data_IF_278816919834
#
_entry.id   IF_278816919834
#
_cell.length_a   1.000
_cell.length_b   1.000
_cell.length_c   1.000
_cell.angle_alpha   90.00
_cell.angle_beta   90.00
_cell.angle_gamma   90.00
#
_symmetry.space_group_name_H-M   'P 1'
#
loop_
_entity.id
_entity.type
_entity.pdbx_description
1 polymer ?
#
# COMPACT_ATOMS: atom_id res chain seq x y z
N UNK A 1 26.75 -19.39 -1.08
CA UNK A 1 25.87 -18.95 -0.51
C UNK A 1 24.73 -18.71 -1.22
N UNK A 2 24.15 -19.27 -0.99
CA UNK A 2 22.39 -19.51 -1.90
C UNK A 2 21.52 -18.13 -1.62
N UNK A 3 21.11 -17.74 -2.55
CA UNK A 3 20.20 -16.57 -2.72
C UNK A 3 18.58 -16.94 -2.71
N UNK A 4 17.55 -16.18 -2.49
CA UNK A 4 16.17 -16.57 -2.55
C UNK A 4 16.02 -16.91 -3.82
N UNK A 5 15.01 -17.74 -3.85
CA UNK A 5 14.02 -18.21 -5.01
C UNK A 5 13.56 -17.24 -5.75
N UNK A 6 12.81 -15.84 -5.35
CA UNK A 6 12.28 -14.83 -5.51
C UNK A 6 13.30 -13.98 -6.34
N UNK A 7 14.60 -13.48 -5.82
CA UNK A 7 15.62 -12.59 -6.08
C UNK A 7 15.91 -13.23 -7.42
N UNK A 8 16.29 -15.06 -7.72
CA UNK A 8 16.96 -15.37 -8.71
C UNK A 8 15.61 -14.83 -9.79
N UNK A 9 14.78 -15.33 -9.58
CA UNK A 9 14.13 -14.82 -10.78
C UNK A 9 13.38 -13.52 -11.12
N UNK A 10 13.78 -12.68 -10.38
CA UNK A 10 14.01 -11.28 -10.49
C UNK A 10 15.20 -10.78 -11.36
N UNK A 11 16.44 -11.62 -10.78
CA UNK A 11 17.67 -11.17 -11.38
C UNK A 11 17.63 -11.65 -12.34
N UNK A 12 16.72 -12.94 -13.55
CA UNK A 12 16.45 -12.93 -14.78
C UNK A 12 15.60 -12.13 -15.66
N UNK A 13 14.88 -11.50 -15.10
CA UNK A 13 13.40 -10.69 -15.43
C UNK A 13 14.17 -9.78 -15.83
N UNK A 14 15.21 -9.19 -14.91
CA UNK A 14 15.62 -7.70 -15.28
C UNK A 14 17.03 -8.01 -16.00
N UNK A 15 17.66 -9.26 -16.67
CA UNK A 15 18.05 -9.45 -17.47
C UNK A 15 19.59 -8.93 -17.64
N UNK A 16 20.10 -9.37 -16.11
CA UNK A 16 21.33 -9.79 -15.56
C UNK A 16 22.64 -10.68 -16.87
N UNK A 17 23.24 -10.07 -17.92
CA UNK A 17 24.07 -10.57 -18.91
C UNK A 17 24.94 -11.78 -18.26
N UNK A 18 25.37 -11.57 -16.75
CA UNK A 18 25.98 -12.71 -16.37
C UNK A 18 25.48 -13.87 -16.14
N UNK A 19 26.25 -15.30 -15.76
CA UNK A 19 25.61 -15.92 -15.13
C UNK A 19 26.24 -16.21 -13.60
N UNK A 20 27.49 -15.77 -13.51
CA UNK A 20 27.88 -15.76 -12.09
C UNK A 20 26.94 -14.62 -10.60
N UNK A 21 27.21 -15.23 -9.87
CA UNK A 21 26.63 -14.69 -8.44
C UNK A 21 25.47 -14.40 -8.66
N UNK A 22 24.62 -15.53 -9.69
CA UNK A 22 23.47 -15.48 -9.57
C UNK A 22 22.32 -16.46 -8.39
N UNK A 23 22.58 -17.59 -8.63
CA UNK A 23 22.28 -18.29 -7.38
C UNK A 23 22.90 -18.53 -6.39
N UNK A 24 24.35 -18.71 -6.66
CA UNK A 24 25.10 -18.30 -5.40
C UNK A 24 26.46 -17.15 -5.75
N UNK A 25 26.47 -16.64 -4.12
CA UNK A 25 27.83 -15.38 -4.34
C UNK A 25 29.04 -16.01 -3.77
N UNK A 26 30.12 -16.31 -4.62
CA UNK A 26 31.01 -16.40 -3.95
C UNK A 26 32.23 -15.49 -3.68
N UNK A 27 32.28 -15.02 -3.85
CA UNK A 27 33.23 -13.68 -3.69
C UNK A 27 33.54 -13.31 -2.23
N UNK A 28 34.40 -13.33 -1.93
CA UNK A 28 35.21 -13.60 -0.91
C UNK A 28 35.23 -11.38 -0.12
N UNK A 29 35.33 -11.01 -1.18
CA UNK A 29 35.82 -9.19 -1.37
C UNK A 29 35.29 -9.00 -2.27
N UNK A 30 34.34 -7.19 -1.98
CA UNK A 30 33.69 -7.06 -3.58
C UNK A 30 34.99 -6.79 -4.14
N UNK A 31 34.88 -6.58 -5.37
CA UNK A 31 33.76 -6.37 -6.37
C UNK A 31 32.94 -7.68 -6.90
N UNK A 32 31.84 -7.93 -6.49
CA UNK A 32 31.31 -8.70 -7.12
C UNK A 32 30.59 -8.09 -8.37
N UNK A 33 30.14 -9.44 -9.55
CA UNK A 33 29.87 -8.59 -10.94
C UNK A 33 28.89 -8.32 -10.83
N UNK A 34 27.30 -8.91 -9.97
CA UNK A 34 26.12 -8.92 -10.02
C UNK A 34 25.74 -7.40 -9.40
N UNK A 35 26.35 -6.87 -8.37
CA UNK A 35 26.38 -6.14 -7.87
C UNK A 35 27.13 -4.61 -8.51
N UNK A 36 27.91 -4.96 -9.21
CA UNK A 36 28.60 -4.05 -10.17
C UNK A 36 27.81 -3.64 -10.79
N UNK A 37 27.13 -4.70 -11.68
CA UNK A 37 26.06 -4.36 -13.31
C UNK A 37 24.97 -3.81 -12.44
N UNK A 38 24.09 -4.00 -11.19
CA UNK A 38 23.19 -3.74 -10.46
C UNK A 38 23.41 -2.21 -10.62
N UNK A 39 24.38 -1.49 -10.07
CA UNK A 39 24.83 -0.54 -9.74
C UNK A 39 25.25 0.60 -11.06
N UNK A 40 25.44 -0.06 -11.93
CA UNK A 40 25.56 0.55 -13.16
C UNK A 40 24.32 1.06 -13.89
N UNK A 41 22.98 -0.09 -14.04
CA UNK A 41 21.69 0.02 -14.74
C UNK A 41 21.47 0.59 -13.75
N UNK A 42 21.05 0.78 -12.71
CA UNK A 42 20.82 1.85 -11.74
C UNK A 42 20.85 3.45 -11.84
N UNK A 43 22.52 3.56 -12.26
CA UNK A 43 23.23 4.96 -12.57
C UNK A 43 22.54 5.45 -13.76
N UNK A 44 22.21 4.19 -14.88
CA UNK A 44 21.84 4.66 -16.59
C UNK A 44 20.39 5.04 -16.03
N UNK A 45 19.55 4.43 -15.74
CA UNK A 45 17.99 4.80 -15.11
C UNK A 45 17.90 5.83 -14.58
N UNK A 46 18.63 6.06 -13.34
CA UNK A 46 18.02 7.22 -12.48
C UNK A 46 19.82 8.29 -12.76
N UNK A 47 19.25 9.40 -13.41
CA UNK A 47 20.52 10.38 -13.56
C UNK A 47 20.82 10.86 -12.06
N UNK A 48 19.94 11.24 -11.24
CA UNK A 48 19.44 11.68 -10.01
C UNK A 48 20.56 11.32 -9.28
N UNK A 49 20.51 10.30 -9.47
CA UNK A 49 22.00 9.30 -8.15
C UNK A 49 23.67 9.54 -8.99
N UNK A 50 23.73 10.00 -9.89
CA UNK A 50 24.63 10.57 -10.36
C UNK A 50 25.74 11.29 -9.84
N UNK A 51 24.40 12.37 -9.04
CA UNK A 51 24.79 14.15 -8.61
C UNK A 51 25.57 14.23 -7.43
N UNK A 52 25.76 12.69 -6.58
CA UNK A 52 26.63 12.73 -5.44
C UNK A 52 28.12 12.44 -5.13
N UNK A 53 28.85 12.66 -6.10
CA UNK A 53 30.48 12.71 -6.32
C UNK A 53 31.27 13.51 -7.25
N UNK A 54 31.32 14.38 -6.54
CA UNK A 54 32.53 15.44 -6.73
C UNK A 54 33.61 14.59 -7.43
N UNK A 55 33.51 14.53 -8.77
CA UNK A 55 34.83 14.51 -10.31
C UNK A 55 35.35 12.63 -9.83
N UNK A 56 35.51 12.56 -11.19
CA UNK A 56 36.48 11.36 -11.08
C UNK A 56 35.44 9.70 -10.86
N UNK A 57 34.81 8.83 -11.86
CA UNK A 57 34.46 7.79 -11.30
C UNK A 57 33.71 6.45 -12.49
N UNK A 58 34.56 6.76 -13.63
CA UNK A 58 33.80 5.61 -14.49
C UNK A 58 32.57 4.73 -14.40
N UNK A 59 31.70 5.01 -15.30
CA UNK A 59 30.65 4.21 -15.80
C UNK A 59 30.40 2.81 -16.26
N UNK A 60 32.06 2.18 -16.41
CA UNK A 60 31.82 0.82 -16.27
C UNK A 60 33.05 0.17 -15.22
N UNK A 61 33.33 1.05 -13.58
CA UNK A 61 34.11 0.71 -12.70
C UNK A 61 33.32 -0.65 -12.27
N UNK A 62 34.10 -1.34 -11.54
CA UNK A 62 33.77 -2.53 -10.22
C UNK A 62 33.15 -1.65 -9.19
N UNK A 63 32.52 -1.99 -8.69
CA UNK A 63 31.99 -1.75 -7.42
C UNK A 63 32.22 -1.69 -5.74
N UNK A 64 33.29 -0.64 -5.34
CA UNK A 64 33.95 -0.91 -4.23
C UNK A 64 32.58 -0.61 -2.85
N UNK A 65 33.14 -1.19 -2.33
CA UNK A 65 32.49 -1.26 -0.54
C UNK A 65 32.07 0.07 -0.28
N UNK A 66 32.88 1.21 -0.57
CA UNK A 66 33.01 2.50 -0.14
C UNK A 66 31.41 3.11 -1.04
N UNK A 67 31.67 2.66 -2.62
CA UNK A 67 30.77 3.00 -3.68
C UNK A 67 29.30 2.69 -3.10
N UNK A 68 29.26 1.43 -2.35
CA UNK A 68 28.24 0.52 -2.86
C UNK A 68 27.34 0.98 -1.49
N UNK A 69 28.09 1.74 -0.39
CA UNK A 69 27.62 2.65 0.68
C UNK A 69 26.57 3.67 0.39
N UNK A 70 27.91 4.57 -0.25
CA UNK A 70 27.66 5.93 -0.54
C UNK A 70 25.92 5.20 -1.55
N UNK A 71 25.82 4.76 -2.82
CA UNK A 71 24.84 4.25 -2.94
C UNK A 71 23.51 4.15 -2.38
N UNK A 72 23.74 3.20 -1.33
CA UNK A 72 22.30 2.94 -0.17
C UNK A 72 22.21 3.80 0.49
N UNK A 73 23.11 4.97 0.67
CA UNK A 73 22.63 6.15 1.48
C UNK A 73 22.00 7.34 1.00
N UNK A 74 22.30 6.73 -0.55
CA UNK A 74 21.69 8.09 -1.43
C UNK A 74 19.97 7.65 -1.70
N UNK A 75 19.83 6.25 -2.28
CA UNK A 75 18.92 5.43 -1.95
C UNK A 75 17.80 5.52 -0.83
N UNK A 76 18.30 5.90 0.36
CA UNK A 76 17.75 5.59 1.88
C UNK A 76 17.20 4.59 2.05
N UNK A 77 18.25 3.48 1.57
CA UNK A 77 18.11 2.21 1.55
C UNK A 77 17.99 2.12 3.58
N UNK A 78 16.46 1.49 4.10
CA UNK A 78 15.87 0.99 5.14
C UNK A 78 17.03 0.06 5.90
N UNK A 79 17.77 -0.53 5.62
CA UNK A 79 18.31 -1.57 6.46
C UNK A 79 19.74 -0.56 6.93
N UNK A 80 19.80 -0.77 8.28
CA UNK A 80 20.74 0.48 8.81
C UNK A 80 21.92 -0.69 8.96
N UNK A 81 21.76 -1.60 9.06
CA UNK A 81 23.49 -2.65 9.31
C UNK A 81 23.59 -2.84 7.93
N UNK A 82 23.57 -2.38 6.80
CA UNK A 82 24.02 -2.10 5.94
C UNK A 82 25.27 -1.26 5.84
N UNK A 83 25.25 -0.53 6.97
CA UNK A 83 26.39 0.53 7.14
C UNK A 83 27.58 0.36 8.16
N UNK A 84 27.11 -0.60 8.70
CA UNK A 84 28.42 -1.54 9.47
C UNK A 84 30.01 -1.85 8.64
N UNK A 85 30.99 -1.57 9.44
CA UNK A 85 32.52 -1.93 8.56
C UNK A 85 32.42 -3.02 8.25
N UNK A 86 31.84 -3.98 9.03
CA UNK A 86 31.90 -5.73 7.93
C UNK A 86 30.80 -5.57 6.95
N UNK A 87 30.84 -6.32 5.85
CA UNK A 87 29.53 -6.60 5.04
C UNK A 87 29.68 -8.19 5.32
N UNK A 88 28.28 -8.77 5.89
CA UNK A 88 28.46 -10.01 5.91
C UNK A 88 27.72 -10.37 4.66
N UNK A 89 27.77 -12.02 4.46
CA UNK A 89 27.12 -12.83 3.24
C UNK A 89 25.98 -12.07 4.08
N UNK A 90 25.23 -12.38 4.77
CA UNK A 90 23.50 -11.94 4.74
C UNK A 90 23.23 -10.47 4.10
N UNK A 91 24.44 -9.33 4.45
CA UNK A 91 23.78 -8.07 4.28
C UNK A 91 24.05 -8.17 3.18
N UNK A 92 25.02 -8.62 2.44
CA UNK A 92 25.16 -8.47 0.53
C UNK A 92 24.19 -9.18 0.04
N UNK A 93 23.43 -10.32 0.48
CA UNK A 93 21.78 -10.90 0.18
C UNK A 93 20.87 -9.73 0.22
N UNK A 94 20.89 -9.26 1.78
CA UNK A 94 19.87 -8.09 1.22
C UNK A 94 20.26 -6.83 0.57
N UNK A 95 21.16 -6.27 0.76
CA UNK A 95 21.81 -5.45 -0.47
C UNK A 95 21.31 -5.79 -1.93
N UNK A 96 21.68 -6.87 -2.29
CA UNK A 96 20.85 -7.17 -3.84
C UNK A 96 19.33 -7.48 -3.55
N UNK A 97 19.10 -7.75 -3.08
CA UNK A 97 17.40 -7.62 -2.97
C UNK A 97 16.89 -6.60 -3.10
N UNK A 98 17.34 -5.18 -2.48
CA UNK A 98 16.82 -4.05 -2.38
C UNK A 98 17.46 -3.78 -3.91
N UNK A 99 18.22 -3.55 -4.33
CA UNK A 99 18.61 -2.73 -5.23
C UNK A 99 18.08 -3.13 -6.47
N UNK A 100 17.97 -4.66 -6.71
CA UNK A 100 17.09 -5.22 -7.56
C UNK A 100 15.90 -5.10 -7.35
N UNK A 101 15.29 -4.78 -6.49
CA UNK A 101 13.96 -3.63 -5.95
C UNK A 101 13.96 -2.27 -6.50
N UNK A 102 14.71 -1.90 -6.41
CA UNK A 102 15.05 -0.28 -6.87
C UNK A 102 15.21 -0.43 -8.41
N UNK A 103 15.71 -0.99 -8.99
CA UNK A 103 15.78 -1.09 -10.50
C UNK A 103 14.83 -1.56 -10.91
N UNK A 104 14.08 -2.30 -10.67
CA UNK A 104 12.59 -2.89 -10.99
C UNK A 104 11.63 -1.50 -10.89
N UNK A 105 11.78 -0.93 -10.04
CA UNK A 105 11.34 0.41 -9.86
C UNK A 105 11.15 1.42 -10.78
N UNK A 106 12.47 1.66 -10.66
CA UNK A 106 13.07 2.67 -11.57
C UNK A 106 12.55 2.65 -12.60
N UNK A 107 12.99 0.88 -13.18
CA UNK A 107 11.96 1.05 -14.95
C UNK A 107 10.56 0.86 -15.37
N UNK A 108 10.03 0.63 -14.14
CA UNK A 108 8.20 0.73 -14.15
C UNK A 108 8.27 2.23 -14.52
N UNK A 109 9.00 2.98 -13.33
CA UNK A 109 8.71 4.38 -13.63
C UNK A 109 8.96 4.88 -15.02
N UNK A 110 10.42 5.02 -15.08
CA UNK A 110 10.76 5.17 -16.94
C UNK A 110 9.84 4.75 -17.82
N UNK A 111 9.56 3.77 -17.83
CA UNK A 111 8.30 2.65 -19.02
C UNK A 111 7.04 3.81 -19.00
N UNK A 112 6.36 4.18 -17.84
CA UNK A 112 5.35 5.12 -17.36
C UNK A 112 5.46 5.78 -18.12
N UNK A 113 6.73 6.85 -17.89
CA UNK A 113 7.10 8.37 -18.36
C UNK A 113 7.10 7.97 -19.66
N UNK A 114 7.70 7.47 -20.72
CA UNK A 114 7.66 6.92 -22.01
C UNK A 114 6.53 6.30 -22.81
N UNK A 115 5.03 5.90 -22.25
CA UNK A 115 4.18 5.57 -22.43
C UNK A 115 3.04 6.32 -21.49
N UNK A 116 2.73 7.73 -21.64
CA UNK A 116 1.66 8.36 -21.05
C UNK A 116 0.38 7.79 -21.51
N UNK A 117 0.21 7.10 -22.68
CA UNK A 117 -1.11 6.90 -23.20
C UNK A 117 -1.46 5.23 -22.12
N UNK A 118 -0.60 4.70 -21.71
CA UNK A 118 -1.23 3.85 -21.08
C UNK A 118 -1.83 3.70 -19.69
N UNK A 119 -1.40 4.71 -18.69
CA UNK A 119 -1.69 5.60 -17.70
C UNK A 119 -3.01 6.20 -17.76
N UNK A 120 -3.30 6.78 -19.44
CA UNK A 120 -4.24 7.78 -19.70
C UNK A 120 -6.21 7.03 -19.99
N UNK A 121 -5.48 5.47 -20.18
CA UNK A 121 -6.72 4.98 -20.52
C UNK A 121 -7.82 4.40 -19.43
N UNK A 122 -6.88 4.27 -18.05
CA UNK A 122 -7.10 4.28 -16.76
C UNK A 122 -8.10 5.39 -15.65
N UNK A 123 -8.13 6.60 -16.37
CA UNK A 123 -8.55 8.10 -15.31
C UNK A 123 -9.79 8.35 -16.90
N UNK A 124 -10.42 7.60 -16.65
CA UNK A 124 -12.11 8.45 -16.84
C UNK A 124 -12.78 8.24 -15.99
N UNK A 125 -13.04 9.58 -15.45
CA UNK A 125 -13.69 10.03 -14.40
C UNK A 125 -15.27 10.16 -14.55
N UNK A 126 -15.69 9.32 -15.14
CA UNK A 126 -17.20 9.50 -15.49
C UNK A 126 -18.04 8.17 -15.87
N UNK A 127 -17.81 6.99 -14.59
CA UNK A 127 -18.31 6.05 -14.88
C UNK A 127 -17.97 5.39 -14.15
N UNK A 128 -17.66 5.90 -12.33
CA UNK A 128 -18.46 5.09 -11.17
C UNK A 128 -19.90 5.24 -11.19
N UNK A 129 -20.74 4.79 -11.69
CA UNK A 129 -22.09 3.96 -11.39
C UNK A 129 -22.22 3.15 -10.40
N UNK A 130 -23.09 3.21 -9.19
CA UNK A 130 -23.19 2.22 -8.31
C UNK A 130 -23.73 0.96 -9.82
N UNK A 131 -23.19 -0.08 -9.80
CA UNK A 131 -23.44 -1.31 -10.01
C UNK A 131 -24.32 -1.79 -8.90
N UNK A 132 -25.89 -1.54 -8.90
CA UNK A 132 -26.66 -2.22 -8.40
C UNK A 132 -26.37 -3.68 -8.10
N UNK A 133 -26.52 -4.85 -6.46
CA UNK A 133 -26.95 -5.81 -6.26
C UNK A 133 -27.91 -6.41 -7.70
N UNK A 134 -26.95 -7.55 -8.41
CA UNK A 134 -27.43 -8.24 -9.54
C UNK A 134 -27.30 -9.52 -8.27
N UNK A 135 -28.51 -10.03 -8.02
CA UNK A 135 -29.15 -11.04 -7.40
C UNK A 135 -28.40 -12.65 -8.04
N UNK A 136 -27.37 -12.75 -7.77
CA UNK A 136 -26.89 -14.64 -8.47
C UNK A 136 -28.11 -15.33 -7.55
N UNK A 137 -28.81 -15.68 -8.65
CA UNK A 137 -29.92 -17.20 -7.92
C UNK A 137 -28.89 -18.36 -8.11
N UNK A 138 -28.57 -18.95 -7.57
CA UNK A 138 -28.14 -20.39 -7.24
C UNK A 138 -28.32 -21.32 -8.35
N UNK A 139 -28.48 -21.41 -9.29
CA UNK A 139 -28.71 -22.62 -10.51
C UNK A 139 -27.94 -23.23 -9.66
N UNK A 140 -28.26 -24.84 -9.50
CA UNK A 140 -27.97 -25.95 -9.18
C UNK A 140 -27.95 -27.00 -10.16
N UNK A 141 -26.36 -26.48 -10.78
CA UNK A 141 -26.15 -28.12 -12.11
C UNK A 141 -25.15 -28.84 -11.35
N UNK A 142 -26.47 -29.96 -10.75
CA UNK A 142 -25.63 -31.43 -11.01
C UNK A 142 -25.70 -32.11 -12.36
N UNK A 143 -24.35 -31.88 -12.17
CA UNK A 143 -23.67 -33.34 -13.44
C UNK A 143 -22.84 -32.87 -13.97
N UNK A 144 -21.62 -34.25 -13.49
CA UNK A 144 -20.36 -34.80 -14.51
C UNK A 144 -19.39 -34.93 -14.38
N UNK A 145 -18.65 -35.34 -13.26
CA UNK A 145 -17.58 -36.45 -13.16
C UNK A 145 -15.97 -35.51 -13.86
N UNK A 146 -15.47 -34.97 -13.15
CA UNK A 146 -13.78 -35.44 -13.92
C UNK A 146 -12.95 -33.93 -13.35
N UNK A 147 -12.92 -33.52 -11.74
CA UNK A 147 -11.68 -32.28 -11.48
C UNK A 147 -11.20 -32.67 -10.10
N UNK A 148 -11.53 -33.91 -9.49
CA UNK A 148 -11.27 -34.29 -7.93
C UNK A 148 -9.25 -34.08 -7.65
N UNK A 149 -8.75 -34.32 -8.94
CA UNK A 149 -7.40 -34.55 -8.57
C UNK A 149 -6.33 -33.37 -8.79
N UNK A 150 -6.72 -32.19 -9.33
CA UNK A 150 -5.79 -30.88 -9.52
C UNK A 150 -5.43 -30.34 -8.18
N UNK A 151 -6.56 -29.98 -7.51
CA UNK A 151 -6.86 -29.24 -6.65
C UNK A 151 -6.33 -29.78 -5.16
N UNK A 152 -5.90 -31.28 -5.02
CA UNK A 152 -5.56 -32.22 -3.70
C UNK A 152 -4.13 -31.72 -3.99
N UNK A 153 -3.41 -31.84 -5.22
CA UNK A 153 -1.98 -31.81 -5.19
C UNK A 153 -1.24 -30.74 -5.00
N UNK A 154 -1.95 -29.68 -5.42
CA UNK A 154 -1.33 -28.17 -5.06
C UNK A 154 -1.43 -27.86 -3.50
N UNK A 155 -2.60 -27.97 -3.05
CA UNK A 155 -2.69 -28.13 -1.28
C UNK A 155 -1.68 -28.50 -0.75
N UNK A 156 -1.43 -29.92 -1.14
CA UNK A 156 -0.37 -30.47 0.21
C UNK A 156 1.00 -30.09 -0.02
N UNK A 157 1.00 -29.10 -1.53
CA UNK A 157 2.87 -28.79 -1.47
C UNK A 157 2.52 -27.26 -0.52
N UNK A 158 1.41 -26.80 -0.75
CA UNK A 158 1.55 -25.77 0.19
C UNK A 158 1.35 -26.05 1.61
N UNK A 159 0.86 -27.10 2.20
CA UNK A 159 0.53 -27.27 3.43
C UNK A 159 2.26 -27.90 3.74
N UNK A 160 3.06 -28.70 2.92
CA UNK A 160 4.29 -28.66 3.19
C UNK A 160 4.85 -27.27 3.22
N UNK A 161 5.06 -26.53 2.66
CA UNK A 161 5.82 -25.12 2.83
C UNK A 161 5.65 -24.41 3.94
N UNK A 162 4.41 -24.32 3.94
CA UNK A 162 4.00 -23.75 5.79
C UNK A 162 4.37 -24.66 6.81
N UNK A 163 4.18 -25.63 6.99
CA UNK A 163 4.71 -26.94 8.19
C UNK A 163 6.38 -26.77 8.20
N UNK A 164 7.25 -26.50 6.95
CA UNK A 164 8.52 -26.19 7.00
C UNK A 164 8.90 -25.05 7.44
N UNK A 165 8.23 -23.70 7.24
CA UNK A 165 8.03 -22.49 8.02
C UNK A 165 8.65 -22.86 9.40
N UNK A 166 6.59 -23.75 9.86
CA UNK A 166 7.06 -23.82 11.13
C UNK A 166 7.81 -24.25 11.78
N UNK A 167 8.60 -25.65 11.22
CA UNK A 167 9.58 -26.13 11.92
C UNK A 167 11.11 -25.38 11.76
N UNK A 168 11.48 -24.54 10.52
CA UNK A 168 12.00 -23.50 11.03
C UNK A 168 12.32 -22.36 11.81
N UNK A 169 10.80 -22.08 12.69
CA UNK A 169 10.43 -21.43 13.58
C UNK A 169 10.90 -22.06 14.48
N UNK A 170 10.47 -23.29 14.78
CA UNK A 170 10.74 -23.71 16.32
C UNK A 170 12.32 -24.37 16.29
N UNK A 171 12.98 -24.28 15.35
CA UNK A 171 14.13 -24.88 15.18
C UNK A 171 14.42 -26.27 15.14
N UNK A 172 13.43 -26.47 14.35
CA UNK A 172 13.26 -28.30 14.23
C UNK A 172 13.54 -28.39 12.77
N UNK A 173 13.96 -29.80 12.23
CA UNK A 173 14.45 -29.97 11.35
C UNK A 173 13.45 -29.77 9.90
N UNK A 174 13.42 -29.57 9.18
CA UNK A 174 12.26 -29.12 7.96
C UNK A 174 11.33 -30.68 7.73
N UNK A 175 12.10 -31.76 7.73
CA UNK A 175 11.43 -33.15 7.51
C UNK A 175 10.94 -33.57 9.28
N UNK A 176 10.86 -32.48 9.92
CA UNK A 176 10.35 -33.05 11.08
C UNK A 176 8.82 -33.36 11.23
N UNK A 177 8.10 -34.26 12.09
CA UNK A 177 6.75 -34.50 12.25
C UNK A 177 6.13 -33.16 12.89
N UNK A 178 4.50 -32.98 12.72
CA UNK A 178 3.55 -31.67 13.59
C UNK A 178 3.97 -32.48 15.08
N UNK A 179 3.85 -33.51 15.39
CA UNK A 179 4.27 -34.36 16.77
C UNK A 179 5.53 -33.54 17.49
N UNK A 180 6.66 -33.42 16.73
CA UNK A 180 7.67 -33.30 17.02
C UNK A 180 7.77 -31.59 17.63
N UNK A 181 7.31 -30.50 16.33
CA UNK A 181 6.68 -29.08 16.49
C UNK A 181 5.36 -28.85 17.96
N UNK A 182 4.68 -30.08 18.11
CA UNK A 182 3.37 -29.70 19.69
C UNK A 182 4.80 -30.13 21.14
N UNK A 183 5.73 -31.04 20.69
CA UNK A 183 6.29 -31.30 22.33
C UNK A 183 7.74 -30.24 22.27
N UNK A 184 8.31 -30.02 21.35
CA UNK A 184 9.03 -28.64 21.17
C UNK A 184 8.19 -26.76 21.78
N UNK A 185 6.96 -26.85 21.32
CA UNK A 185 5.86 -25.86 21.86
C UNK A 185 5.65 -26.10 23.16
N UNK A 186 5.26 -27.25 24.04
CA UNK A 186 4.84 -27.55 25.11
C UNK A 186 5.99 -27.17 26.02
N UNK A 187 7.55 -27.82 25.41
CA UNK A 187 8.27 -27.25 26.16
C UNK A 187 8.84 -25.90 26.93
N UNK A 188 8.32 -25.60 25.42
CA UNK A 188 8.70 -23.89 25.61
C UNK A 188 7.71 -22.83 26.57
N UNK A 189 6.56 -23.29 26.46
CA UNK A 189 5.50 -23.26 27.24
C UNK A 189 6.14 -23.33 28.87
N UNK A 190 6.62 -24.51 29.11
CA UNK A 190 6.84 -24.86 30.73
C UNK A 190 8.06 -24.14 30.90
N UNK A 191 9.17 -23.04 29.86
CA UNK A 191 10.05 -22.45 30.89
C UNK A 191 9.49 -20.56 30.72
N UNK A 192 8.19 -20.35 30.42
CA UNK A 192 8.03 -19.42 31.05
C UNK A 192 7.57 -18.68 32.07
N UNK A 193 8.33 -17.81 32.45
CA UNK A 193 8.25 -17.30 34.10
C UNK A 193 6.56 -16.57 34.36
N UNK A 194 6.13 -17.41 35.55
CA UNK A 194 4.70 -17.81 35.68
C UNK A 194 3.71 -18.88 35.30
N UNK A 195 3.84 -19.94 34.47
CA UNK A 195 3.37 -21.23 34.81
C UNK A 195 2.15 -20.88 34.14
N UNK A 196 1.54 -20.08 33.75
CA UNK A 196 0.40 -19.72 33.22
C UNK A 196 -0.14 -19.07 31.52
N UNK A 197 0.09 -20.23 30.92
CA UNK A 197 -0.68 -19.30 29.58
C UNK A 197 -1.95 -18.86 29.65
N UNK A 198 -2.55 -17.52 29.27
CA UNK A 198 -4.08 -17.09 29.34
C UNK A 198 -5.06 -18.66 28.82
N UNK A 199 -5.95 -18.60 29.04
CA UNK A 199 -7.06 -18.98 28.49
C UNK A 199 -7.10 -18.93 27.21
N UNK A 200 -7.46 -19.66 25.47
CA UNK A 200 -7.57 -19.38 24.64
C UNK A 200 -9.01 -18.47 24.65
N UNK A 201 -9.42 -17.63 23.86
CA UNK A 201 -10.34 -16.39 23.60
C UNK A 201 -11.55 -17.39 23.47
N UNK A 202 -11.54 -18.06 22.15
CA UNK A 202 -12.07 -19.22 21.40
C UNK A 202 -12.35 -20.46 22.57
N UNK A 203 -12.97 -20.83 23.47
CA UNK A 203 -13.09 -22.12 23.57
C UNK A 203 -13.93 -23.28 23.25
N UNK A 204 -15.10 -22.91 22.22
CA UNK A 204 -15.66 -23.61 21.25
C UNK A 204 -14.87 -24.19 19.78
N UNK A 205 -15.05 -25.53 20.12
CA UNK A 205 -14.18 -26.33 18.50
C UNK A 205 -15.58 -25.74 17.47
N UNK A 206 -15.05 -25.29 16.79
CA UNK A 206 -16.11 -25.21 15.26
C UNK A 206 -16.03 -26.27 14.52
N UNK A 207 -17.47 -26.26 13.94
CA UNK A 207 -18.07 -27.32 12.83
C UNK A 207 -17.73 -26.60 11.45
N UNK A 208 -17.34 -27.56 10.81
CA UNK A 208 -17.02 -27.24 9.09
C UNK A 208 -17.73 -26.20 8.51
N UNK A 209 -19.29 -26.10 8.38
CA UNK A 209 -20.20 -24.94 8.36
C UNK A 209 -19.54 -23.87 8.89
N UNK A 210 -19.43 -24.00 10.29
CA UNK A 210 -19.25 -22.56 11.14
C UNK A 210 -17.63 -22.14 10.94
N UNK A 211 -16.75 -22.94 10.37
CA UNK A 211 -15.25 -22.16 9.93
C UNK A 211 -16.08 -21.93 8.35
N UNK A 212 -16.58 -22.58 8.04
CA UNK A 212 -16.78 -21.81 6.07
C UNK A 212 -17.10 -19.91 6.71
N UNK A 213 -18.09 -20.44 7.47
CA UNK A 213 -18.95 -18.82 7.68
C UNK A 213 -18.28 -17.69 8.36
N UNK A 214 -16.99 -18.18 9.50
CA UNK A 214 -16.34 -17.50 10.06
C UNK A 214 -15.40 -16.92 8.95
N UNK A 215 -14.85 -17.58 8.32
CA UNK A 215 -14.16 -17.38 7.00
C UNK A 215 -14.59 -16.17 5.78
N UNK A 216 -16.04 -16.70 5.39
CA UNK A 216 -16.48 -15.70 4.90
C UNK A 216 -16.48 -14.40 5.40
N UNK A 217 -16.81 -13.96 6.90
CA UNK A 217 -17.19 -13.20 8.09
C UNK A 217 -15.89 -12.08 7.82
N UNK A 218 -14.37 -12.84 8.09
CA UNK A 218 -13.32 -12.89 7.57
C UNK A 218 -12.61 -11.60 6.53
N UNK A 219 -13.24 -12.35 5.70
CA UNK A 219 -12.62 -11.53 4.19
C UNK A 219 -13.78 -10.45 3.72
N UNK A 220 -14.65 -10.28 4.44
CA UNK A 220 -15.51 -9.27 4.15
C UNK A 220 -15.54 -8.42 5.33
N UNK A 221 -14.72 -8.24 6.65
CA UNK A 221 -13.99 -7.41 7.03
C UNK A 221 -12.22 -7.20 6.87
N UNK A 222 -11.98 -7.92 6.02
CA UNK A 222 -10.95 -7.40 5.55
C UNK A 222 -10.84 -6.70 3.74
N UNK A 223 -12.01 -6.68 3.62
CA UNK A 223 -12.53 -5.95 2.23
C UNK A 223 -12.62 -4.59 3.00
N UNK A 224 -13.63 -4.72 3.77
CA UNK A 224 -13.70 -3.27 4.46
C UNK A 224 -12.80 -2.40 5.24
N UNK A 225 -12.03 -3.41 5.98
CA UNK A 225 -10.91 -2.22 6.28
C UNK A 225 -10.08 -1.60 5.18
N UNK A 226 -9.66 -2.75 4.51
CA UNK A 226 -8.53 -2.27 3.14
C UNK A 226 -9.57 -1.27 2.14
N UNK A 227 -11.02 -0.91 2.20
CA UNK A 227 -11.73 0.10 1.65
C UNK A 227 -11.39 1.45 2.19
N UNK A 228 -11.64 1.44 4.14
CA UNK A 228 -11.44 2.57 5.14
C UNK A 228 -10.18 3.03 5.07
N UNK A 229 -8.98 1.95 4.98
CA UNK A 229 -7.84 2.58 4.91
C UNK A 229 -7.26 2.82 3.78
N UNK A 230 -7.66 2.52 2.61
CA UNK A 230 -7.79 3.17 1.38
C UNK A 230 -8.25 4.36 1.26
N UNK A 231 -9.35 5.00 1.72
CA UNK A 231 -9.95 6.26 1.59
C UNK A 231 -9.28 6.57 2.67
N UNK A 232 -8.74 6.47 4.24
CA UNK A 232 -7.88 7.17 4.61
C UNK A 232 -7.07 7.73 4.24
N UNK A 233 -6.26 6.49 3.74
CA UNK A 233 -4.87 7.21 2.81
C UNK A 233 -4.88 8.21 1.62
N UNK A 234 -6.29 8.69 0.85
CA UNK A 234 -6.41 9.70 -0.21
C UNK A 234 -6.97 10.32 0.76
N UNK A 235 -7.70 10.44 1.28
CA UNK A 235 -7.93 11.83 2.29
C UNK A 235 -6.61 12.55 2.70
N UNK A 236 -5.97 11.51 3.80
CA UNK A 236 -4.52 12.50 3.85
C UNK A 236 -3.74 12.99 2.72
N UNK A 237 -3.73 12.05 1.12
CA UNK A 237 -3.14 12.71 0.36
C UNK A 237 -3.82 14.03 -0.58
N UNK A 238 -5.12 13.77 -0.85
CA UNK A 238 -5.68 14.95 -0.81
C UNK A 238 -5.42 16.26 -0.23
N UNK A 239 -5.29 15.74 1.19
CA UNK A 239 -5.32 16.83 2.61
C UNK A 239 -4.17 17.85 2.42
N UNK A 240 -2.82 16.47 1.80
CA UNK A 240 -1.17 16.98 1.74
C UNK A 240 -1.37 18.32 0.53
N UNK A 241 -2.10 17.91 -0.61
CA UNK A 241 -2.25 18.13 -1.83
C UNK A 241 -3.08 19.23 -1.69
N UNK A 242 -3.48 19.84 -0.99
CA UNK A 242 -4.42 21.13 -0.77
C UNK A 242 -3.78 22.13 -0.28
N UNK A 243 -2.00 21.84 0.41
CA UNK A 243 -1.33 22.71 1.18
C UNK A 243 -0.98 23.30 -0.57
N UNK A 244 -0.46 22.64 -1.93
CA UNK A 244 -0.16 23.01 -2.46
C UNK A 244 -0.92 23.93 -3.68
N UNK A 245 -1.95 24.25 -2.96
CA UNK A 245 -3.20 25.26 -3.70
C UNK A 245 -2.67 26.50 -3.44
N UNK A 246 -2.60 26.96 -4.39
CA UNK A 246 -2.91 28.79 -4.38
C UNK A 246 -1.04 29.32 -4.76
N UNK A 247 -1.11 30.44 -5.06
CA UNK A 247 0.21 31.18 -5.32
C UNK A 247 1.16 30.85 -5.26
N UNK A 248 1.77 30.54 -4.07
CA UNK A 248 2.86 29.89 -3.61
C UNK A 248 3.14 28.70 -3.77
N UNK A 249 2.26 27.72 -4.46
CA UNK A 249 2.45 26.15 -4.67
C UNK A 249 3.43 25.51 -4.70
N UNK A 250 4.45 26.30 -5.73
CA UNK A 250 5.61 25.93 -5.80
C UNK A 250 6.19 25.41 -4.86
N UNK A 251 6.69 26.60 -4.09
CA UNK A 251 7.60 26.68 -2.19
C UNK A 251 6.41 25.60 -1.69
N UNK A 252 5.45 25.53 -1.35
CA UNK A 252 4.64 24.53 -0.41
C UNK A 252 5.56 23.21 -0.98
N UNK A 253 5.01 22.71 -2.19
CA UNK A 253 5.00 21.51 -3.10
C UNK A 253 6.74 20.76 -2.95
N UNK A 254 7.64 21.91 -3.00
CA UNK A 254 8.95 21.67 -2.42
C UNK A 254 9.08 21.19 -1.00
N UNK A 255 8.29 22.13 0.10
CA UNK A 255 8.29 21.61 1.24
C UNK A 255 8.41 20.01 1.70
N UNK A 256 6.53 19.97 1.02
CA UNK A 256 6.37 18.76 0.97
C UNK A 256 6.92 17.67 0.32
N UNK A 257 7.79 17.80 -0.50
CA UNK A 257 8.52 16.59 -1.14
C UNK A 257 9.97 16.34 -0.44
N UNK A 258 10.09 17.46 0.50
CA UNK A 258 11.24 16.94 1.48
C UNK A 258 10.66 16.19 2.65
N UNK A 259 9.37 16.18 2.94
CA UNK A 259 8.53 15.41 3.78
C UNK A 259 8.68 14.41 3.95
N UNK A 260 9.18 12.79 4.77
CA UNK A 260 9.13 11.75 3.74
C UNK A 260 8.16 10.95 4.29
N UNK A 261 6.99 11.49 2.80
CA UNK A 261 5.91 10.92 3.23
C UNK A 261 5.87 9.09 3.51
N UNK A 262 4.82 9.19 4.17
CA UNK A 262 4.27 7.48 4.80
C UNK A 262 4.73 6.56 3.55
N UNK A 263 5.84 5.91 3.65
CA UNK A 263 5.77 4.35 2.80
C UNK A 263 4.25 4.04 2.85
N UNK A 264 4.33 3.36 1.65
CA UNK A 264 2.82 2.62 1.16
C UNK A 264 2.11 1.99 1.96
N UNK A 265 1.26 2.94 2.93
CA UNK A 265 0.86 2.11 3.63
C UNK A 265 0.45 0.56 3.21
N UNK A 266 0.82 -0.52 3.64
CA UNK A 266 0.71 -1.74 3.51
C UNK A 266 -1.13 -1.97 3.29
N UNK A 267 -1.64 -1.55 2.26
CA UNK A 267 -2.93 -1.77 2.46
C UNK A 267 -3.76 -2.95 2.68
N UNK A 268 -3.20 -4.24 2.71
CA UNK A 268 -3.95 -5.59 3.03
C UNK A 268 -3.86 -5.36 4.63
N UNK A 269 -4.73 -6.25 5.31
CA UNK A 269 -4.96 -6.87 6.96
C UNK A 269 -4.02 -7.83 6.95
N UNK A 270 -3.13 -7.73 7.86
CA UNK A 270 -2.32 -9.04 8.51
C UNK A 270 -3.29 -9.89 9.55
N UNK A 271 -4.10 -9.65 9.80
CA UNK A 271 -5.84 -10.59 10.65
C UNK A 271 -6.00 -11.40 9.80
N UNK A 272 -5.53 -12.39 10.46
CA UNK A 272 -6.14 -14.66 9.94
C UNK A 272 -6.79 -15.30 10.54
N UNK A 273 -7.28 -15.93 10.45
CA UNK A 273 -7.60 -16.89 11.01
C UNK A 273 -7.21 -17.59 12.43
N UNK A 274 -5.78 -17.88 11.70
CA UNK A 274 -4.47 -18.34 12.80
C UNK A 274 -4.52 -17.56 13.82
N UNK A 275 -4.59 -16.13 13.41
CA UNK A 275 -4.46 -14.96 14.80
C UNK A 275 -5.49 -15.27 15.70
N UNK A 276 -6.85 -15.24 14.90
CA UNK A 276 -8.09 -15.90 15.95
C UNK A 276 -7.72 -16.90 16.90
N UNK A 277 -7.29 -18.09 16.48
CA UNK A 277 -7.17 -18.95 16.85
C UNK A 277 -5.84 -19.08 18.16
N UNK A 278 -5.12 -17.94 17.52
CA UNK A 278 -3.93 -17.92 18.65
C UNK A 278 -4.56 -16.78 20.00
N UNK A 279 -5.49 -16.02 19.16
CA UNK A 279 -5.84 -14.97 20.45
C UNK A 279 -6.27 -15.58 21.87
N UNK A 280 -5.81 -14.98 22.97
CA UNK A 280 -6.18 -15.15 24.31
C UNK A 280 -6.84 -14.11 25.06
N UNK A 281 -7.15 -14.65 26.08
CA UNK A 281 -8.51 -13.84 27.00
C UNK A 281 -7.76 -12.19 27.02
N UNK A 282 -6.48 -12.66 27.96
CA UNK A 282 -5.89 -10.71 28.07
C UNK A 282 -5.80 -10.02 26.53
N UNK A 283 -5.87 -10.29 25.73
CA UNK A 283 -5.66 -9.90 24.76
C UNK A 283 -7.07 -9.35 23.98
N UNK A 284 -8.58 -9.39 24.59
CA UNK A 284 -9.95 -9.52 24.49
C UNK A 284 -10.07 -8.29 25.51
N UNK A 285 -9.24 -7.62 26.32
CA UNK A 285 -9.38 -6.39 27.06
C UNK A 285 -9.78 -4.74 26.47
N UNK A 286 -10.37 -4.57 25.50
CA UNK A 286 -10.69 -3.48 25.24
C UNK A 286 -10.96 -2.29 26.44
N UNK A 287 -10.24 -2.08 27.31
CA UNK A 287 -10.42 -0.92 28.24
C UNK A 287 -11.36 -0.05 27.81
N UNK A 288 -12.00 0.33 28.88
CA UNK A 288 -13.04 1.45 28.39
C UNK A 288 -12.28 2.61 27.85
N UNK A 289 -11.73 2.94 26.82
CA UNK A 289 -11.42 4.64 26.76
C UNK A 289 -11.47 6.14 27.10
N UNK A 290 -11.17 5.78 28.66
CA UNK A 290 -11.22 7.13 29.26
C UNK A 290 -11.01 8.17 28.59
N UNK A 291 -11.63 9.08 28.70
CA UNK A 291 -10.48 10.87 28.20
C UNK A 291 -9.46 10.89 29.07
N UNK A 292 -7.84 10.87 28.68
CA UNK A 292 -6.95 10.92 29.07
C UNK A 292 -6.64 12.47 29.78
N UNK A 293 -5.89 12.45 30.77
CA UNK A 293 -5.74 14.29 31.08
C UNK A 293 -5.68 15.33 29.71
N UNK A 294 -6.16 16.56 29.69
CA UNK A 294 -5.91 17.01 28.65
C UNK A 294 -4.68 17.50 28.23
N UNK A 295 -3.70 17.22 27.33
CA UNK A 295 -2.34 17.57 26.51
C UNK A 295 -2.33 19.15 26.33
N UNK A 296 -1.09 19.63 26.51
CA UNK A 296 -1.17 21.18 26.10
C UNK A 296 -1.32 21.21 25.25
N UNK A 297 -1.80 20.37 24.11
CA UNK A 297 -1.83 20.94 22.13
C UNK A 297 -3.63 20.98 22.47
N UNK A 298 -4.06 20.35 23.23
CA UNK A 298 -5.88 20.55 23.49
C UNK A 298 -6.07 21.91 24.76
N UNK A 299 -4.84 22.10 25.10
CA UNK A 299 -5.38 23.63 25.76
C UNK A 299 -4.65 25.17 25.12
N UNK A 300 -4.37 24.81 23.47
CA UNK A 300 -3.77 25.79 22.49
C UNK A 300 -5.50 26.41 22.09
N UNK A 301 -5.78 27.40 22.93
CA UNK A 301 -6.79 28.25 22.29
C UNK A 301 -6.65 28.49 20.81
N UNK A 302 -7.43 28.04 20.21
CA UNK A 302 -7.96 28.19 18.73
C UNK A 302 -8.14 29.95 18.49
N UNK A 303 -7.63 30.80 17.61
CA UNK A 303 -8.00 32.62 17.81
C UNK A 303 -9.88 32.56 16.71
N UNK A 304 -10.03 33.52 17.11
CA UNK A 304 -11.45 33.62 15.73
C UNK A 304 -11.15 33.24 14.42
N UNK A 305 -11.67 31.96 14.46
CA UNK A 305 -11.30 31.63 13.21
C UNK A 305 -12.38 31.76 11.89
N UNK A 306 -11.81 32.53 11.24
CA UNK A 306 -12.85 33.28 10.07
C UNK A 306 -13.84 32.57 9.54
N UNK A 307 -15.09 32.65 9.53
CA UNK A 307 -15.78 32.20 9.09
C UNK A 307 -15.80 31.59 7.42
N UNK A 308 -15.76 30.32 6.88
CA UNK A 308 -15.17 29.70 5.71
C UNK A 308 -16.89 29.68 4.99
N UNK A 309 -17.58 30.13 5.26
CA UNK A 309 -18.95 30.10 4.81
C UNK A 309 -19.24 28.77 4.58
N UNK A 310 -20.28 28.45 3.50
CA UNK A 310 -21.05 26.95 3.37
C UNK A 310 -21.55 26.52 4.53
N UNK A 311 -22.64 27.23 5.56
CA UNK A 311 -23.09 26.86 6.44
C UNK A 311 -24.95 26.45 5.55
N UNK A 312 -25.02 25.17 5.80
CA UNK A 312 -26.66 25.10 4.70
C UNK A 312 -27.69 25.78 4.78
N UNK A 313 -27.83 26.92 5.50
CA UNK A 313 -28.80 28.03 5.39
C UNK A 313 -28.09 29.17 5.05
N UNK A 314 -27.21 30.02 4.64
CA UNK A 314 -26.45 30.56 3.79
C UNK A 314 -26.77 31.20 2.66
N UNK A 315 -27.25 29.89 1.71
CA UNK A 315 -26.84 30.03 0.49
C UNK A 315 -28.16 29.46 -0.01
N UNK A 316 -28.74 30.98 -0.35
CA UNK A 316 -30.14 30.36 -1.00
C UNK A 316 -30.21 29.80 -2.70
N UNK A 317 -30.33 28.11 -2.58
CA UNK A 317 -29.73 28.66 -4.38
C UNK A 317 -30.89 28.88 -5.32
N UNK A 318 -30.32 29.77 -6.38
CA UNK A 318 -30.87 29.93 -7.03
C UNK A 318 -32.20 29.43 -7.67
N UNK A 319 -33.60 29.95 -7.33
CA UNK A 319 -34.57 29.18 -7.59
C UNK A 319 -34.40 28.68 -9.26
N UNK A 320 -34.86 27.62 -9.52
CA UNK A 320 -35.16 27.15 -10.96
C UNK A 320 -35.83 27.74 -11.51
N UNK A 321 -36.23 28.56 -12.57
CA UNK A 321 -37.42 29.18 -13.31
C UNK A 321 -37.87 28.11 -14.19
N UNK A 322 -39.13 27.38 -13.78
CA UNK A 322 -39.88 26.48 -14.39
C UNK A 322 -40.45 27.10 -16.00
N UNK A 323 -39.73 27.14 -16.63
CA UNK A 323 -41.01 27.15 -17.92
C UNK A 323 -41.21 26.63 -18.69
N UNK A 324 -43.28 26.74 -18.65
CA UNK A 324 -43.73 25.55 -19.20
C UNK A 324 -43.76 25.06 -20.89
N UNK A 325 -43.02 23.82 -20.84
CA UNK A 325 -43.21 23.05 -21.65
C UNK A 325 -43.80 23.53 -23.03
N UNK A 326 -43.12 24.23 -24.04
CA UNK A 326 -44.27 24.36 -24.94
C UNK A 326 -44.30 23.24 -25.90
N UNK A 327 -45.59 22.84 -25.53
CA UNK A 327 -46.04 22.31 -26.37
C UNK A 327 -46.92 22.86 -27.90
N UNK A 328 -46.53 22.40 -29.12
CA UNK A 328 -46.90 23.12 -30.16
C UNK A 328 -45.90 23.57 -30.79
N UNK A 329 -45.52 23.02 -31.69
CA UNK A 329 -44.75 23.29 -33.30
C UNK A 329 -46.12 23.65 -33.99
N UNK A 330 -46.06 25.00 -35.09
CA UNK A 330 -47.34 25.46 -35.83
C UNK A 330 -47.11 26.70 -35.91
N UNK A 331 -46.44 27.09 -37.06
CA UNK A 331 -46.69 28.29 -37.63
C UNK A 331 -47.27 29.50 -37.60
N UNK A 332 -47.45 30.65 -37.72
CA UNK A 332 -48.12 32.10 -37.90
C UNK A 332 -47.40 33.18 -36.78
N UNK A 333 -46.49 34.56 -37.17
CA UNK A 333 -46.95 34.83 -37.99
C UNK A 333 -47.70 36.22 -37.38
N UNK A 334 -46.95 37.92 -37.57
CA UNK A 334 -47.48 38.84 -37.28
C UNK A 334 -46.70 39.57 -36.11
N UNK A 335 -46.10 41.01 -36.91
CA UNK A 335 -46.02 41.95 -36.45
C UNK A 335 -46.65 42.48 -34.67
N UNK A 336 -44.95 43.42 -34.65
CA UNK A 336 -45.32 45.15 -33.99
C UNK A 336 -45.48 45.47 -32.79
N UNK A 337 -44.80 46.41 -32.23
CA UNK A 337 -44.95 47.11 -30.90
C UNK A 337 -43.65 46.60 -30.14
N UNK A 338 -42.13 47.61 -30.28
CA UNK A 338 -42.30 49.07 -29.42
C UNK A 338 -43.21 49.45 -28.17
N UNK A 339 -42.24 50.21 -27.56
CA UNK A 339 -42.91 51.09 -25.96
C UNK A 339 -41.63 50.42 -25.24
N UNK A 340 -41.14 51.12 -24.01
CA UNK A 340 -41.01 52.05 -24.27
C UNK A 340 -40.81 52.26 -22.86
N UNK A 341 -39.55 53.28 -22.49
CA UNK A 341 -38.93 53.72 -20.90
C UNK A 341 -40.15 53.70 -19.44
N UNK A 342 -39.23 53.32 -18.69
CA UNK A 342 -39.36 54.17 -17.43
C UNK A 342 -38.57 53.75 -16.24
N UNK A 343 -37.65 54.29 -16.08
CA UNK A 343 -36.54 54.56 -15.16
C UNK A 343 -37.16 55.28 -13.86
N UNK A 344 -36.75 54.88 -12.92
CA UNK A 344 -37.28 55.76 -11.40
C UNK A 344 -36.62 54.80 -10.40
N UNK A 345 -34.98 55.45 -9.96
CA UNK A 345 -35.03 56.28 -8.97
C UNK A 345 -34.53 56.09 -7.24
N UNK A 346 -33.10 55.74 -7.19
CA UNK A 346 -32.32 56.04 -6.05
C UNK A 346 -33.33 56.85 -4.84
N UNK A 347 -33.18 56.20 -3.60
CA UNK A 347 -33.46 57.15 -2.61
C UNK A 347 -32.32 56.84 -1.35
N UNK A 348 -31.25 57.74 -1.47
CA UNK A 348 -30.92 58.16 -0.68
C UNK A 348 -30.78 58.63 0.70
N UNK A 349 -31.15 58.28 2.00
CA UNK A 349 -31.03 59.47 3.04
C UNK A 349 -30.47 58.69 3.80
N UNK A 350 -28.77 59.66 4.67
CA UNK A 350 -28.65 60.37 5.37
C UNK A 350 -29.53 60.58 6.39
N UNK A 351 -28.84 60.54 7.90
CA UNK A 351 -28.65 61.30 8.69
C UNK A 351 -27.13 60.50 9.01
#
# INVERSE_FOLDING_TARGET
>A
MARDAKTVSALKNIGYPGNTCVKECYCEELPCPLLSWLVSELRTTCPEVQQGSDGQGCAAGAVLVGELRALLRELHCPYTDLSTETLTPALLNTATDFLVTELQAARILQYRECHPEDTAGQDDPAKEQREGEDRVELEEEEGGGGDGAIWDREGEQETGEESAKLFQVLGLDPSSQLSDAYTEVESRLALLPGGAVPEPLLKTALNSVQWRSLQQINQALARDYECRRSMMTKRFHITLQSFTWGEKGLERSAVLSSVSLLSPLALSSHVSLSLLLAAREDQSRILPVRAGPSTAIHKILMGSVPDRGGRPGEIEPPMPTWERRREGGGRGGGRGGHWGHSGKKKNRKKE
#
